data_IF_964308699579
#
_entry.id   IF_964308699579
#
_cell.length_a   1.000
_cell.length_b   1.000
_cell.length_c   1.000
_cell.angle_alpha   90.00
_cell.angle_beta   90.00
_cell.angle_gamma   90.00
#
_symmetry.space_group_name_H-M   'P 1'
#
loop_
_entity.id
_entity.type
_entity.pdbx_description
1 polymer ?
#
# COMPACT_ATOMS: atom_id res chain seq x y z
N UNK A 1 15.25 -0.61 15.94
CA UNK A 1 15.20 0.54 15.10
C UNK A 1 16.02 0.18 14.19
N UNK A 2 17.64 -0.28 14.49
CA UNK A 2 18.64 -0.67 12.81
C UNK A 2 17.62 -1.23 12.15
N UNK A 3 17.13 -2.14 12.35
CA UNK A 3 16.13 -3.76 11.78
C UNK A 3 15.10 -3.18 11.16
N UNK A 4 14.50 -2.32 11.57
CA UNK A 4 13.31 -1.23 10.80
C UNK A 4 13.63 -0.42 9.87
N UNK A 5 14.47 0.97 10.01
CA UNK A 5 15.02 1.27 8.90
C UNK A 5 15.29 0.54 7.80
N UNK A 6 16.14 -0.31 7.83
CA UNK A 6 16.75 -1.49 6.78
C UNK A 6 15.37 -2.02 5.91
N UNK A 7 14.77 -2.30 6.93
CA UNK A 7 13.29 -3.35 6.02
C UNK A 7 12.27 -2.42 5.92
N UNK A 8 12.17 -1.32 6.00
CA UNK A 8 11.42 -0.18 6.01
C UNK A 8 12.12 0.53 4.50
N UNK A 9 13.03 0.41 4.08
CA UNK A 9 14.15 0.94 3.55
C UNK A 9 13.91 0.35 2.06
N UNK A 10 14.21 -1.45 2.08
CA UNK A 10 13.89 -2.14 1.23
C UNK A 10 12.72 -2.35 0.95
N UNK A 11 11.71 -2.75 1.71
CA UNK A 11 10.44 -2.27 0.88
C UNK A 11 9.63 -1.32 0.28
N UNK A 12 10.24 0.13 0.99
CA UNK A 12 10.09 1.24 0.07
C UNK A 12 10.44 0.95 -1.41
N UNK A 13 11.82 0.62 -1.46
CA UNK A 13 12.06 0.43 -3.22
C UNK A 13 11.39 -0.91 -3.69
N UNK A 14 11.10 -1.80 -2.64
CA UNK A 14 10.19 -2.59 -3.60
C UNK A 14 8.65 -2.38 -4.07
N UNK A 15 8.26 -1.93 -3.01
CA UNK A 15 6.81 -1.30 -3.24
C UNK A 15 6.72 0.13 -4.49
N UNK A 16 8.07 0.90 -4.18
CA UNK A 16 7.71 1.52 -5.65
C UNK A 16 7.59 1.00 -6.91
N UNK A 17 8.82 -0.25 -6.84
CA UNK A 17 8.89 -0.82 -8.43
C UNK A 17 7.60 -1.44 -8.82
N UNK A 18 6.91 -2.11 -7.51
CA UNK A 18 5.45 -2.29 -8.09
C UNK A 18 4.56 -1.55 -8.40
N UNK A 19 4.69 -0.29 -7.67
CA UNK A 19 3.30 0.62 -7.49
C UNK A 19 4.08 1.44 -9.02
N UNK A 20 5.22 1.20 -9.59
CA UNK A 20 5.00 1.95 -11.21
C UNK A 20 4.49 0.29 -12.27
N UNK A 21 5.15 -0.68 -11.59
CA UNK A 21 4.23 -1.53 -12.64
C UNK A 21 2.30 -1.93 -12.55
N UNK A 22 2.34 -1.35 -11.50
CA UNK A 22 0.97 -1.59 -11.46
C UNK A 22 0.13 -0.38 -12.52
N UNK A 23 0.81 0.90 -12.13
CA UNK A 23 0.27 1.90 -12.97
C UNK A 23 0.39 1.66 -14.50
N UNK A 24 1.67 1.10 -14.68
CA UNK A 24 1.53 0.94 -16.51
C UNK A 24 0.75 -0.67 -17.15
N UNK A 25 0.54 -1.44 -16.01
CA UNK A 25 -0.64 -2.17 -15.94
C UNK A 25 -2.03 -1.99 -16.04
N UNK A 26 -2.46 -1.09 -15.08
CA UNK A 26 -3.82 -0.47 -15.40
C UNK A 26 -4.03 0.54 -16.10
N UNK A 27 -2.87 1.17 -17.22
CA UNK A 27 -3.54 2.22 -18.24
C UNK A 27 -3.19 0.91 -19.39
N UNK A 28 -2.43 0.03 -19.38
CA UNK A 28 -2.57 -0.78 -19.99
C UNK A 28 -3.97 -1.84 -20.53
N UNK A 29 -4.16 -2.52 -19.13
CA UNK A 29 -5.40 -3.48 -19.08
C UNK A 29 -6.82 -2.78 -19.23
N UNK A 30 -6.44 -2.11 -18.18
CA UNK A 30 -7.59 -1.15 -17.89
C UNK A 30 -7.92 0.61 -18.27
N UNK A 31 -8.06 0.97 -19.08
CA UNK A 31 -7.88 2.29 -19.61
C UNK A 31 -9.27 3.19 -19.61
N UNK A 32 -10.32 2.41 -19.47
CA UNK A 32 -11.07 2.97 -18.35
C UNK A 32 -11.04 3.62 -17.18
N UNK A 33 -10.81 2.81 -16.21
CA UNK A 33 -10.74 2.99 -14.77
C UNK A 33 -9.04 4.01 -14.55
N UNK A 34 -8.11 3.46 -15.74
CA UNK A 34 -7.21 4.69 -15.76
C UNK A 34 -7.67 6.31 -16.14
N UNK A 35 -8.71 6.30 -17.00
CA UNK A 35 -9.48 7.88 -17.36
C UNK A 35 -9.88 8.37 -16.58
N UNK A 36 -10.67 7.79 -15.32
CA UNK A 36 -11.37 7.99 -14.03
C UNK A 36 -10.67 9.15 -13.16
N UNK A 37 -8.78 8.88 -13.33
CA UNK A 37 -7.92 9.68 -12.87
C UNK A 37 -7.89 10.94 -13.53
N UNK A 38 -8.05 11.15 -14.28
CA UNK A 38 -8.38 12.57 -15.13
C UNK A 38 -9.54 13.53 -14.23
N UNK A 39 -10.10 12.92 -13.67
CA UNK A 39 -11.37 13.84 -12.82
C UNK A 39 -11.00 14.93 -11.76
N UNK A 40 -11.94 16.46 -11.96
CA UNK A 40 -11.43 17.03 -10.70
C UNK A 40 -11.65 16.97 -9.55
N UNK A 41 -11.87 16.01 -8.95
CA UNK A 41 -11.33 15.10 -7.90
C UNK A 41 -10.16 15.39 -7.21
N UNK A 42 -9.17 15.18 -8.03
CA UNK A 42 -7.94 14.79 -8.42
C UNK A 42 -7.25 16.32 -8.93
N UNK A 43 -5.78 16.46 -7.86
CA UNK A 43 -4.90 17.41 -7.82
C UNK A 43 -3.90 17.14 -8.85
N UNK A 44 -4.16 18.24 -9.89
CA UNK A 44 -3.40 18.29 -11.15
C UNK A 44 -2.00 18.97 -11.00
N UNK A 45 -1.77 19.12 -9.34
CA UNK A 45 -0.51 20.25 -9.38
C UNK A 45 0.94 19.10 -9.05
N UNK A 46 1.66 19.69 -9.90
CA UNK A 46 2.90 19.05 -9.64
C UNK A 46 3.76 18.76 -8.00
N UNK A 47 3.38 19.91 -7.04
CA UNK A 47 3.79 19.13 -5.70
C UNK A 47 2.72 18.07 -5.48
N UNK A 48 1.69 18.07 -5.54
CA UNK A 48 1.00 16.99 -4.93
C UNK A 48 1.47 15.02 -5.92
N UNK A 49 2.00 15.44 -7.10
CA UNK A 49 2.98 14.68 -7.62
C UNK A 49 4.13 13.71 -6.71
N UNK A 50 4.76 14.53 -6.78
CA UNK A 50 5.83 14.40 -5.58
C UNK A 50 5.61 13.18 -4.57
N UNK A 51 4.36 13.79 -3.80
CA UNK A 51 3.71 13.11 -2.24
C UNK A 51 2.90 11.38 -2.84
N UNK A 52 2.80 11.42 -4.28
CA UNK A 52 2.80 10.06 -4.87
C UNK A 52 3.87 9.32 -4.69
N UNK A 53 4.78 9.17 -5.28
CA UNK A 53 6.02 9.22 -4.93
C UNK A 53 7.13 8.58 -3.82
N UNK A 54 6.52 9.88 -3.08
CA UNK A 54 6.99 9.07 -1.65
C UNK A 54 6.40 8.58 -0.39
N UNK A 55 4.93 8.16 -0.85
CA UNK A 55 3.81 7.55 -0.58
C UNK A 55 4.48 5.66 0.03
N UNK A 56 5.14 5.08 -1.11
CA UNK A 56 6.04 4.01 -0.83
C UNK A 56 6.62 3.91 0.21
N UNK A 57 7.59 5.11 0.90
CA UNK A 57 8.10 4.89 1.45
C UNK A 57 7.35 5.62 2.70
N UNK A 58 6.67 6.13 2.77
CA UNK A 58 5.91 6.69 4.61
C UNK A 58 4.90 5.08 4.50
N UNK A 59 4.59 4.29 3.74
CA UNK A 59 3.82 3.53 4.09
C UNK A 59 4.53 2.21 4.63
N UNK A 60 5.90 2.31 3.99
CA UNK A 60 6.62 0.63 4.13
C UNK A 60 7.29 1.11 5.45
N UNK A 61 7.67 2.74 5.71
CA UNK A 61 8.35 3.32 7.34
C UNK A 61 6.97 2.53 8.76
N UNK A 62 6.13 3.03 7.77
CA UNK A 62 4.71 3.00 9.43
C UNK A 62 4.50 1.09 9.38
N UNK A 63 4.91 0.57 8.38
CA UNK A 63 4.04 -1.14 8.18
C UNK A 63 5.22 -1.67 9.40
N UNK A 64 7.05 -1.37 8.35
CA UNK A 64 8.20 -1.60 9.21
C UNK A 64 8.06 -1.35 10.88
N UNK A 65 7.44 -0.18 11.21
CA UNK A 65 7.24 -0.01 12.87
C UNK A 65 6.53 -1.14 13.82
N UNK A 66 5.24 -0.98 12.99
CA UNK A 66 4.16 -1.86 13.49
C UNK A 66 4.41 -3.24 13.25
N UNK A 67 5.31 -4.10 12.81
CA UNK A 67 6.05 -5.24 12.36
C UNK A 67 6.84 -5.66 13.58
N UNK A 68 7.91 -4.47 13.68
CA UNK A 68 8.98 -4.74 14.66
C UNK A 68 8.27 -5.13 16.51
N UNK A 69 6.83 -4.61 16.58
CA UNK A 69 6.41 -4.46 18.01
C UNK A 69 5.15 -6.02 17.87
N UNK A 70 4.69 -6.39 17.06
CA UNK A 70 3.64 -7.46 16.84
C UNK A 70 4.25 -8.24 15.84
N UNK A 71 5.57 -8.45 15.67
CA UNK A 71 5.59 -9.63 14.21
C UNK A 71 5.30 -11.15 15.79
N UNK A 72 5.50 -11.64 16.57
CA UNK A 72 5.62 -12.42 17.55
C UNK A 72 4.01 -13.05 17.69
N UNK A 73 3.07 -12.06 17.53
CA UNK A 73 1.88 -11.93 17.61
C UNK A 73 1.31 -13.26 15.82
N UNK A 74 2.09 -13.28 15.05
CA UNK A 74 2.21 -13.75 13.92
C UNK A 74 2.99 -15.20 14.17
N UNK A 75 2.00 -15.92 14.82
CA UNK A 75 2.97 -17.69 15.04
C UNK A 75 2.51 -18.65 13.76
N UNK A 76 1.83 -18.21 12.50
CA UNK A 76 1.64 -19.20 11.62
C UNK A 76 2.62 -18.90 10.35
N UNK A 77 2.42 -20.02 9.67
CA UNK A 77 3.95 -20.42 8.54
C UNK A 77 3.92 -19.13 8.07
N UNK A 78 5.16 -18.75 7.04
CA UNK A 78 5.28 -17.81 6.55
C UNK A 78 4.24 -17.05 5.79
N UNK A 79 3.81 -17.39 4.26
CA UNK A 79 2.98 -17.07 3.82
C UNK A 79 1.66 -16.46 4.50
N UNK A 80 1.03 -17.42 5.26
CA UNK A 80 -0.22 -17.22 5.83
C UNK A 80 -0.11 -15.52 7.15
N UNK A 81 1.57 -15.47 7.65
CA UNK A 81 1.97 -14.62 8.04
C UNK A 81 1.72 -13.36 7.21
N UNK A 82 2.53 -13.23 6.48
CA UNK A 82 2.70 -12.36 5.18
C UNK A 82 0.88 -11.90 4.62
N UNK A 83 0.30 -12.99 4.36
CA UNK A 83 -1.36 -12.54 4.56
C UNK A 83 -1.83 -12.00 5.51
N UNK A 84 -1.68 -12.64 6.73
CA UNK A 84 -2.53 -12.18 8.08
C UNK A 84 -2.21 -10.94 8.26
N UNK A 85 -0.92 -10.35 8.04
CA UNK A 85 -0.42 -9.27 8.20
C UNK A 85 -1.30 -7.73 7.36
N UNK A 86 -1.00 -8.75 5.92
CA UNK A 86 -2.10 -7.61 5.05
C UNK A 86 -3.31 -7.64 5.51
N UNK A 87 -4.34 -8.99 6.20
CA UNK A 87 -5.13 -8.60 6.79
C UNK A 87 -5.58 -7.57 7.78
N UNK A 88 -4.49 -7.52 8.52
CA UNK A 88 -4.38 -6.60 9.81
C UNK A 88 -5.08 -5.33 9.30
N UNK A 89 -3.80 -4.73 8.24
CA UNK A 89 -3.94 -3.10 7.43
C UNK A 89 -5.06 -2.86 6.64
N UNK A 90 -5.08 -3.84 6.39
CA UNK A 90 -6.84 -4.01 5.32
C UNK A 90 -7.98 -3.40 5.85
N UNK A 91 -7.56 -4.05 7.14
CA UNK A 91 -9.02 -4.19 8.12
C UNK A 91 -9.40 -3.14 8.78
N UNK A 92 -7.94 -2.62 9.61
CA UNK A 92 -7.76 -1.27 10.47
C UNK A 92 -7.54 0.02 9.59
N UNK A 93 -6.45 0.08 8.70
CA UNK A 93 -5.95 1.48 8.28
C UNK A 93 -6.94 1.65 6.71
N UNK A 94 -6.99 0.84 5.99
CA UNK A 94 -7.12 0.68 4.04
C UNK A 94 -8.89 0.75 3.98
N UNK A 95 -9.59 0.40 5.15
CA UNK A 95 -10.54 -0.09 4.75
C UNK A 95 -11.70 1.45 5.23
N UNK A 96 -10.91 2.04 6.51
CA UNK A 96 -11.97 2.81 7.57
C UNK A 96 -11.06 4.18 6.61
N UNK A 97 -10.11 4.35 5.92
CA UNK A 97 -9.87 5.10 5.08
C UNK A 97 -10.50 5.25 3.67
N UNK A 98 -10.91 3.97 2.79
CA UNK A 98 -12.01 3.97 1.87
C UNK A 98 -13.04 3.96 2.41
N UNK A 99 -13.30 3.87 3.15
CA UNK A 99 -14.80 4.55 3.36
C UNK A 99 -15.23 5.92 3.65
N UNK A 100 -14.39 6.31 4.42
CA UNK A 100 -14.36 7.77 4.67
C UNK A 100 -14.13 8.66 3.12
N UNK A 101 -13.14 8.35 1.84
CA UNK A 101 -12.86 8.66 1.05
C UNK A 101 -13.95 8.61 -0.18
N UNK A 102 -14.67 7.74 -0.27
CA UNK A 102 -15.55 7.54 -0.60
C UNK A 102 -17.14 7.87 -0.20
N UNK A 103 -17.04 8.37 1.03
CA UNK A 103 -18.33 9.47 2.04
C UNK A 103 -18.00 10.84 1.58
N UNK A 104 -17.12 11.50 0.83
CA UNK A 104 -16.09 12.18 0.92
C UNK A 104 -15.74 12.97 -0.55
N UNK A 105 -15.83 12.47 -1.63
CA UNK A 105 -14.82 12.57 -2.24
C UNK A 105 -16.07 11.94 -3.68
N UNK A 106 -15.80 12.18 -5.21
CA UNK A 106 -16.74 11.84 -6.38
C UNK A 106 -16.25 11.21 -6.54
N UNK A 107 -15.63 9.67 -6.31
CA UNK A 107 -14.84 8.67 -6.67
C UNK A 107 -15.62 7.55 -7.15
N UNK A 108 -15.39 7.05 -7.97
CA UNK A 108 -16.27 5.01 -7.83
C UNK A 108 -16.42 4.52 -6.70
N UNK A 109 -16.88 3.51 -6.85
CA UNK A 109 -17.27 2.23 -6.21
C UNK A 109 -16.03 1.18 -6.72
N UNK A 110 -15.64 1.47 -7.97
CA UNK A 110 -14.56 0.63 -8.92
C UNK A 110 -13.49 1.46 -8.47
N UNK A 111 -12.91 2.40 -8.00
CA UNK A 111 -12.01 2.93 -7.70
C UNK A 111 -11.54 2.83 -6.68
N UNK A 112 -12.41 2.54 -5.85
CA UNK A 112 -12.24 2.79 -3.96
C UNK A 112 -11.97 1.15 -3.58
N UNK A 113 -12.54 0.36 -4.66
CA UNK A 113 -12.26 -1.04 -4.77
C UNK A 113 -10.32 -1.90 -5.04
N UNK A 114 -10.51 -0.95 -6.26
CA UNK A 114 -8.70 -0.95 -6.59
C UNK A 114 -7.94 -0.50 -5.67
N UNK A 115 -8.08 0.71 -5.00
CA UNK A 115 -7.00 0.94 -4.20
C UNK A 115 -6.96 -0.07 -2.52
N UNK A 116 -8.55 -0.31 -2.09
CA UNK A 116 -8.35 -1.61 -1.10
C UNK A 116 -7.72 -2.60 -1.78
N UNK A 117 -8.15 -3.32 -2.75
CA UNK A 117 -7.35 -4.32 -2.86
C UNK A 117 -5.42 -3.65 -2.81
N UNK A 118 -5.15 -2.64 -3.95
CA UNK A 118 -3.75 -2.24 -4.18
C UNK A 118 -3.14 -1.93 -2.19
N UNK A 119 -4.05 -1.57 -1.51
CA UNK A 119 -2.87 -1.40 -0.25
C UNK A 119 -3.17 -2.78 0.50
N UNK A 120 -3.62 -3.64 0.48
CA UNK A 120 -3.73 -5.24 1.12
C UNK A 120 -2.48 -5.56 0.22
N UNK A 121 -2.16 -5.61 -1.18
CA UNK A 121 -1.16 -6.21 -1.62
C UNK A 121 0.07 -5.23 -1.48
N UNK A 122 0.24 -4.15 -1.21
CA UNK A 122 1.19 -3.61 -0.89
C UNK A 122 1.55 -3.93 0.56
N UNK A 123 0.98 -3.98 1.78
CA UNK A 123 1.07 -4.44 3.60
C UNK A 123 1.93 -6.06 2.62
N UNK A 124 0.92 -7.00 1.91
CA UNK A 124 1.29 -8.29 2.26
C UNK A 124 2.81 -8.47 1.31
N UNK A 125 3.53 -7.73 0.64
CA UNK A 125 4.42 -7.68 -0.06
C UNK A 125 5.56 -7.06 1.02
N UNK A 126 5.21 -5.60 1.45
CA UNK A 126 5.80 -5.45 2.59
C UNK A 126 6.16 -6.24 3.37
N UNK A 127 5.20 -7.04 4.03
CA UNK A 127 5.56 -7.75 5.39
C UNK A 127 6.67 -9.61 4.81
N UNK A 128 6.35 -9.55 3.47
CA UNK A 128 7.71 -10.61 2.77
C UNK A 128 8.40 -10.34 3.09
N UNK A 129 9.22 -8.55 2.66
CA UNK A 129 10.44 -7.99 3.01
C UNK A 129 10.39 -8.22 4.69
N UNK A 130 9.65 -7.83 5.48
CA UNK A 130 10.20 -7.64 6.86
C UNK A 130 10.13 -9.26 7.31
N UNK A 131 9.58 -10.51 7.08
CA UNK A 131 9.58 -11.88 7.47
C UNK A 131 11.03 -12.15 7.16
N UNK A 132 11.90 -11.33 6.44
CA UNK A 132 12.77 -11.72 5.77
C UNK A 132 14.27 -11.35 6.13
N UNK A 133 13.96 -9.81 6.19
CA UNK A 133 15.00 -8.98 7.04
C UNK A 133 15.21 -8.61 8.60
N UNK A 134 13.54 -8.68 9.23
CA UNK A 134 13.18 -8.59 10.77
C UNK A 134 12.63 -9.62 10.84
N UNK A 135 12.54 -10.63 10.84
CA UNK A 135 12.35 -11.82 11.63
C UNK A 135 11.55 -11.83 12.93
#
# INVERSE_FOLDING_TARGET
MKKVLLSGLIAAFVLLIVSVGVLYFTVYFFPNLALEYYDPAFRSSSKGTVLYFVHPFILSFALAWFWDRFKTQFDKPRLLKELEFGLVYLVVATLPSMWMIYSAMSVTIEQVGTWLLYGFIQAVIAAAVFVRVNP
#
